data_IF_133375730418
#
_entry.id   IF_133375730418
#
_cell.length_a   1.000
_cell.length_b   1.000
_cell.length_c   1.000
_cell.angle_alpha   90.00
_cell.angle_beta   90.00
_cell.angle_gamma   90.00
#
_symmetry.space_group_name_H-M   'P 1'
#
loop_
_entity.id
_entity.type
_entity.pdbx_description
1 polymer ?
#
# COMPACT_ATOMS: atom_id res chain seq x y z
N UNK A 1 2.80 21.38 -24.24
CA UNK A 1 3.15 19.85 -23.12
C UNK A 1 2.61 19.97 -22.36
N UNK A 2 1.34 19.40 -21.82
CA UNK A 2 0.62 18.77 -20.10
C UNK A 2 1.71 18.56 -19.56
N UNK A 3 1.87 18.42 -18.05
CA UNK A 3 2.33 17.68 -16.82
C UNK A 3 1.81 16.32 -16.62
N UNK A 4 2.26 15.02 -16.81
CA UNK A 4 1.14 14.03 -16.05
C UNK A 4 0.95 13.92 -14.59
N UNK A 5 -0.20 13.21 -14.59
CA UNK A 5 -0.38 13.50 -12.83
C UNK A 5 -0.18 11.80 -12.62
N UNK A 6 0.40 11.58 -11.43
CA UNK A 6 0.68 10.45 -11.17
C UNK A 6 0.34 10.44 -8.84
N UNK A 7 0.12 9.52 -8.74
CA UNK A 7 -0.35 9.66 -6.87
C UNK A 7 0.75 8.53 -6.51
N UNK A 8 1.25 8.80 -4.85
CA UNK A 8 2.00 8.56 -3.95
C UNK A 8 1.36 8.24 -2.78
N UNK A 9 1.33 6.57 -2.38
CA UNK A 9 1.17 6.52 -1.08
C UNK A 9 1.70 5.61 -0.33
N UNK A 10 1.06 5.41 0.94
CA UNK A 10 1.77 4.42 1.91
C UNK A 10 0.44 3.39 2.86
N UNK A 11 0.64 2.53 3.05
CA UNK A 11 0.11 1.64 3.86
C UNK A 11 0.06 2.17 5.24
N UNK A 12 -0.76 2.38 6.26
CA UNK A 12 -0.80 2.59 7.62
C UNK A 12 -0.47 1.45 8.41
N UNK A 13 -0.02 1.07 9.51
CA UNK A 13 0.71 0.20 10.24
C UNK A 13 -0.90 -0.61 10.30
N UNK A 14 -1.89 -0.18 10.33
CA UNK A 14 -2.74 -1.25 10.67
C UNK A 14 -3.56 -1.60 9.12
N UNK A 15 -3.17 -1.02 8.58
CA UNK A 15 -4.07 -1.69 7.21
C UNK A 15 -2.24 -2.40 5.97
N UNK A 16 -1.98 -3.25 6.23
CA UNK A 16 -0.33 -3.71 5.36
C UNK A 16 -0.65 -5.17 4.80
N UNK A 17 -0.50 -5.22 3.88
CA UNK A 17 -0.53 -6.71 3.10
C UNK A 17 0.02 -7.67 3.92
N UNK A 18 1.05 -7.60 4.42
CA UNK A 18 1.89 -8.62 5.13
C UNK A 18 2.23 -9.02 6.47
N UNK A 19 0.73 -8.65 7.23
CA UNK A 19 0.39 -8.75 8.58
C UNK A 19 0.19 -9.96 8.37
N UNK A 20 0.75 -10.54 9.75
CA UNK A 20 -0.07 -11.75 10.29
C UNK A 20 -1.63 -11.96 10.06
N UNK A 21 -2.19 -11.36 10.81
CA UNK A 21 -3.27 -10.49 10.95
C UNK A 21 -4.53 -10.68 9.72
N UNK A 22 -5.07 -11.91 9.93
CA UNK A 22 -6.06 -11.55 8.76
C UNK A 22 -6.70 -10.65 8.26
N UNK A 23 -7.60 -9.52 9.31
CA UNK A 23 -8.09 -8.59 9.44
C UNK A 23 -7.67 -7.56 8.80
N UNK A 24 -6.14 -7.34 9.19
CA UNK A 24 -5.15 -6.27 8.99
C UNK A 24 -4.89 -6.48 7.06
N UNK A 25 -4.86 -7.40 6.47
CA UNK A 25 -4.59 -7.79 5.23
C UNK A 25 -5.59 -7.06 4.37
N UNK A 26 -6.69 -7.39 5.32
CA UNK A 26 -8.03 -6.98 4.49
C UNK A 26 -8.52 -5.96 4.48
N UNK A 27 -8.45 -4.95 5.48
CA UNK A 27 -8.37 -3.66 5.56
C UNK A 27 -7.08 -3.06 4.73
N UNK A 28 -6.22 -3.75 4.41
CA UNK A 28 -5.01 -3.03 3.76
C UNK A 28 -5.36 -3.32 1.90
N UNK A 29 -6.27 -4.41 1.61
CA UNK A 29 -6.81 -4.21 0.55
C UNK A 29 -7.64 -3.11 0.08
N UNK A 30 -8.85 -2.89 1.41
CA UNK A 30 -9.59 -2.30 1.36
C UNK A 30 -8.50 -0.52 1.40
N UNK A 31 -8.03 -0.09 1.71
CA UNK A 31 -7.29 0.78 1.53
C UNK A 31 -6.45 1.06 0.10
N UNK A 32 -5.95 0.22 -0.10
CA UNK A 32 -5.32 0.39 -1.86
C UNK A 32 -6.56 0.60 -2.88
N UNK A 33 -7.14 -0.04 -2.67
CA UNK A 33 -8.83 0.51 -3.86
C UNK A 33 -9.19 1.32 -4.07
N UNK A 34 -9.36 1.93 -3.07
CA UNK A 34 -10.07 3.61 -2.35
C UNK A 34 -8.25 4.10 -3.05
N UNK A 35 -7.43 4.07 -2.56
CA UNK A 35 -6.69 4.79 -3.50
C UNK A 35 -6.14 4.63 -5.29
N UNK A 36 -6.74 3.44 -5.38
CA UNK A 36 -6.79 3.33 -7.20
C UNK A 36 -8.01 3.80 -7.77
N UNK A 37 -8.70 4.05 -6.71
CA UNK A 37 -9.83 4.99 -7.47
C UNK A 37 -10.15 6.24 -7.27
N UNK A 38 -9.19 6.89 -5.67
CA UNK A 38 -9.12 8.24 -5.92
C UNK A 38 -7.49 8.58 -6.77
N UNK A 39 -7.01 7.88 -7.53
CA UNK A 39 -6.13 8.10 -8.15
C UNK A 39 -7.02 8.07 -9.86
N UNK A 40 -7.60 7.29 -9.86
CA UNK A 40 -8.86 7.37 -11.49
C UNK A 40 -9.27 8.48 -11.27
N UNK A 41 -9.86 9.13 -10.13
CA UNK A 41 -10.82 10.63 -9.71
C UNK A 41 -9.67 11.66 -10.28
N UNK A 42 -8.18 11.68 -9.85
CA UNK A 42 -7.59 12.83 -10.22
C UNK A 42 -6.86 12.53 -11.85
N UNK A 43 -7.20 11.51 -12.59
CA UNK A 43 -6.83 11.40 -13.89
C UNK A 43 -5.55 11.07 -14.16
N UNK A 44 -4.98 10.33 -13.25
CA UNK A 44 -3.73 9.39 -13.05
C UNK A 44 -3.93 8.04 -13.17
N UNK A 45 -2.94 7.57 -13.81
CA UNK A 45 -2.91 6.31 -14.44
C UNK A 45 -1.88 5.71 -13.91
N UNK A 46 -0.82 6.08 -12.74
CA UNK A 46 0.19 5.53 -11.77
C UNK A 46 0.12 6.14 -10.62
N UNK A 47 -0.28 4.59 -9.62
CA UNK A 47 0.32 4.74 -7.89
C UNK A 47 1.55 4.21 -7.32
N UNK A 48 2.19 4.95 -6.87
CA UNK A 48 3.51 4.26 -6.43
C UNK A 48 3.54 4.26 -4.99
N UNK A 49 4.52 4.00 -4.38
CA UNK A 49 5.00 4.07 -2.80
C UNK A 49 5.11 2.94 -2.12
N UNK A 50 5.38 2.73 -0.50
CA UNK A 50 5.06 1.70 -0.26
C UNK A 50 4.28 0.93 0.18
N UNK A 51 3.39 0.32 -0.54
CA UNK A 51 2.39 -0.63 -1.03
C UNK A 51 2.01 -1.55 -0.91
N UNK A 52 2.99 -2.20 0.09
CA UNK A 52 3.14 -3.99 0.13
C UNK A 52 3.24 -3.99 1.62
N UNK A 53 3.98 -3.23 2.17
CA UNK A 53 3.98 -3.58 3.73
C UNK A 53 3.91 -1.99 4.68
N UNK A 54 3.62 -1.82 5.46
CA UNK A 54 3.41 -0.82 6.51
C UNK A 54 4.63 -0.29 6.76
N UNK A 55 4.48 1.28 6.00
CA UNK A 55 5.85 2.03 6.65
C UNK A 55 6.10 2.15 8.26
N UNK A 56 7.98 2.20 8.18
CA UNK A 56 8.07 2.05 9.50
C UNK A 56 7.78 0.38 10.31
N UNK A 57 7.54 -0.70 9.50
CA UNK A 57 7.32 -1.48 10.69
C UNK A 57 8.51 -2.86 10.08
N UNK A 58 9.46 -2.72 10.96
CA UNK A 58 10.39 -3.22 11.20
C UNK A 58 9.60 -5.21 12.09
N UNK A 59 9.89 -5.91 11.50
CA UNK A 59 9.82 -7.48 12.24
C UNK A 59 10.71 -7.72 13.16
N UNK A 60 12.07 -6.64 13.41
CA UNK A 60 12.73 -7.62 14.50
C UNK A 60 14.05 -8.50 14.01
N UNK A 61 12.99 -9.31 12.91
CA UNK A 61 13.71 -10.51 13.01
C UNK A 61 14.46 -10.54 11.37
N UNK A 62 15.15 -11.49 11.17
CA UNK A 62 15.67 -11.68 10.09
C UNK A 62 14.67 -12.57 8.60
N UNK A 63 14.28 -12.22 7.50
CA UNK A 63 13.82 -13.56 6.63
C UNK A 63 14.12 -14.85 6.99
N UNK A 64 12.91 -15.44 6.77
CA UNK A 64 13.20 -17.00 7.46
C UNK A 64 12.60 -17.35 6.17
N UNK A 65 12.53 -19.24 5.51
CA UNK A 65 12.35 -19.93 4.48
C UNK A 65 10.98 -19.54 4.13
N UNK A 66 9.67 -19.49 4.57
CA UNK A 66 8.81 -19.15 4.65
C UNK A 66 8.05 -17.74 3.95
N UNK A 67 8.82 -16.85 3.83
CA UNK A 67 8.66 -15.50 3.43
C UNK A 67 9.74 -15.00 1.99
#
# INVERSE_FOLDING_TARGET
MKLECTTCSVLPREAHLVSSQPEVRAHGIKFLKRCVERTAELGARLICGPLYAGLGILPGHRRNDQE
#
